data_IF_274208578548
#
_entry.id   IF_274208578548
#
_cell.length_a   1.000
_cell.length_b   1.000
_cell.length_c   1.000
_cell.angle_alpha   90.00
_cell.angle_beta   90.00
_cell.angle_gamma   90.00
#
_symmetry.space_group_name_H-M   'P 1'
#
loop_
_entity.id
_entity.type
_entity.pdbx_description
1 polymer ?
#
# COMPACT_ATOMS: atom_id res chain seq x y z
N UNK A 1 -50.82 24.95 7.37
CA UNK A 1 -49.40 25.04 7.22
C UNK A 1 -48.84 23.48 7.07
N UNK A 2 -48.65 23.20 5.55
CA UNK A 2 -47.50 22.32 5.34
C UNK A 2 -46.16 22.24 5.28
N UNK A 3 -45.26 21.16 5.87
CA UNK A 3 -44.08 21.32 6.00
C UNK A 3 -43.62 20.49 4.95
N UNK A 4 -43.43 21.01 3.98
CA UNK A 4 -42.42 19.62 2.78
C UNK A 4 -41.02 19.61 3.58
N UNK A 5 -41.15 17.78 3.41
CA UNK A 5 -39.43 17.46 4.44
C UNK A 5 -38.80 17.03 2.97
N UNK A 6 -37.98 17.68 2.31
CA UNK A 6 -36.49 17.79 0.90
C UNK A 6 -35.64 16.64 1.98
N UNK A 7 -35.82 15.02 1.36
CA UNK A 7 -34.88 14.03 1.63
C UNK A 7 -34.36 14.33 0.74
N UNK A 8 -33.09 14.72 0.79
CA UNK A 8 -32.41 14.40 -0.54
C UNK A 8 -31.60 13.12 -0.23
N UNK A 9 -31.02 12.48 -1.54
CA UNK A 9 -30.50 11.39 -1.30
C UNK A 9 -28.92 11.12 -0.84
N UNK A 10 -29.10 10.58 -0.17
CA UNK A 10 -27.39 10.29 0.76
C UNK A 10 -26.88 9.31 -0.65
N UNK A 11 -25.73 10.21 -1.76
CA UNK A 11 -24.63 9.74 -2.27
C UNK A 11 -24.31 8.39 -1.68
N UNK A 12 -24.51 7.37 -2.15
CA UNK A 12 -23.86 6.22 -1.74
C UNK A 12 -22.31 5.88 -1.82
N UNK A 13 -21.60 5.93 -0.92
CA UNK A 13 -20.18 5.83 -1.50
C UNK A 13 -19.47 4.86 -1.70
N UNK A 14 -19.07 4.70 -3.10
CA UNK A 14 -18.86 3.82 -4.05
C UNK A 14 -17.61 3.16 -3.37
N UNK A 15 -17.95 2.04 -3.05
CA UNK A 15 -16.88 1.61 -2.58
C UNK A 15 -15.72 1.08 -3.60
N UNK A 16 -14.55 1.15 -3.60
CA UNK A 16 -13.66 1.33 -4.35
C UNK A 16 -12.84 0.12 -4.85
N UNK A 17 -13.49 -1.07 -4.96
CA UNK A 17 -13.38 -2.42 -5.20
C UNK A 17 -13.87 -2.77 -6.48
N UNK A 18 -13.43 -1.80 -7.56
CA UNK A 18 -13.51 -2.08 -8.69
C UNK A 18 -12.35 -2.98 -9.29
N UNK A 19 -12.90 -4.27 -9.62
CA UNK A 19 -12.33 -5.41 -10.27
C UNK A 19 -11.47 -5.09 -11.50
N UNK A 20 -9.97 -4.70 -11.50
CA UNK A 20 -9.36 -4.37 -12.47
C UNK A 20 -9.76 -5.09 -13.95
N UNK A 21 -10.15 -4.99 -14.56
CA UNK A 21 -10.39 -5.50 -15.64
C UNK A 21 -9.09 -6.24 -16.13
N UNK A 22 -8.69 -7.93 -16.92
CA UNK A 22 -8.16 -7.54 -17.57
C UNK A 22 -7.85 -7.45 -18.87
N UNK A 23 -6.74 -6.05 -19.10
CA UNK A 23 -6.25 -5.69 -20.11
C UNK A 23 -6.05 -6.66 -20.99
N UNK A 24 -6.56 -6.71 -22.16
CA UNK A 24 -5.97 -8.05 -23.71
C UNK A 24 -4.87 -7.37 -23.90
N UNK A 25 -3.66 -8.24 -24.36
CA UNK A 25 -2.81 -7.79 -25.30
C UNK A 25 -3.35 -7.17 -26.85
N UNK A 26 -4.70 -7.26 -27.14
CA UNK A 26 -5.32 -6.33 -28.07
C UNK A 26 -5.58 -5.00 -27.89
N UNK A 27 -5.51 -5.08 -26.59
CA UNK A 27 -6.17 -3.09 -25.91
C UNK A 27 -4.75 -2.52 -25.89
N UNK A 28 -3.80 -3.55 -25.58
CA UNK A 28 -2.13 -2.97 -25.81
C UNK A 28 -1.62 -2.87 -27.10
N UNK A 29 -2.45 -3.94 -27.66
CA UNK A 29 -1.70 -3.64 -29.28
C UNK A 29 -2.50 -2.65 -29.77
N UNK A 30 -3.91 -2.04 -29.59
CA UNK A 30 -4.32 -0.92 -30.25
C UNK A 30 -4.01 0.20 -29.95
N UNK A 31 -3.51 0.13 -28.49
CA UNK A 31 -3.06 1.72 -28.10
C UNK A 31 -1.87 2.02 -28.83
N UNK A 32 -0.75 0.74 -28.90
CA UNK A 32 0.25 1.07 -29.65
C UNK A 32 -0.01 1.87 -30.97
N UNK A 33 -0.19 1.25 -31.61
CA UNK A 33 -0.99 1.68 -33.04
C UNK A 33 -1.57 2.99 -33.24
N UNK A 34 -2.08 3.40 -32.12
CA UNK A 34 -2.79 4.50 -31.98
C UNK A 34 -1.99 5.78 -31.81
N UNK A 35 -1.32 5.58 -30.95
CA UNK A 35 0.25 6.24 -30.45
C UNK A 35 1.27 6.64 -31.72
N UNK A 36 1.48 5.79 -32.61
CA UNK A 36 2.21 5.61 -33.64
C UNK A 36 1.60 6.97 -34.56
N UNK A 37 0.02 6.41 -35.07
CA UNK A 37 -0.49 6.87 -36.06
C UNK A 37 -0.75 8.37 -35.59
N UNK A 38 -0.79 9.10 -34.29
CA UNK A 38 -0.89 10.15 -33.45
C UNK A 38 0.53 11.10 -33.54
N UNK A 39 1.52 10.34 -33.56
CA UNK A 39 2.66 10.86 -33.43
C UNK A 39 3.29 11.16 -34.69
N UNK A 40 2.67 10.80 -35.57
CA UNK A 40 3.14 11.03 -37.30
C UNK A 40 2.61 12.18 -37.77
N UNK A 41 1.19 12.10 -37.32
CA UNK A 41 0.66 13.46 -37.38
C UNK A 41 0.30 15.01 -36.60
N UNK A 42 1.12 14.54 -35.32
CA UNK A 42 0.98 16.69 -33.99
C UNK A 42 2.38 16.32 -33.70
N UNK A 43 2.83 17.39 -33.98
CA UNK A 43 3.74 17.95 -32.99
C UNK A 43 3.13 17.93 -31.67
N UNK A 44 3.56 17.46 -30.54
CA UNK A 44 3.15 17.29 -29.34
C UNK A 44 2.22 18.39 -28.55
N UNK A 45 1.18 17.85 -28.75
CA UNK A 45 -0.09 19.32 -27.75
C UNK A 45 0.04 18.92 -26.89
N UNK A 46 0.75 19.64 -25.91
CA UNK A 46 0.94 19.77 -24.52
C UNK A 46 -0.49 20.37 -23.93
N UNK A 47 -1.04 19.27 -23.40
CA UNK A 47 -2.45 19.33 -22.41
C UNK A 47 -2.14 19.68 -21.04
N UNK A 48 -2.30 21.08 -20.76
CA UNK A 48 -2.19 21.93 -19.26
C UNK A 48 -2.72 20.98 -18.34
N UNK A 49 -3.93 20.30 -18.26
CA UNK A 49 -4.54 19.09 -17.32
C UNK A 49 -3.70 17.86 -16.99
N UNK A 50 -2.82 17.25 -17.58
CA UNK A 50 -1.97 16.04 -17.39
C UNK A 50 -1.09 16.65 -16.12
N UNK A 51 -1.73 16.05 -15.12
CA UNK A 51 -0.51 16.05 -13.59
C UNK A 51 0.60 14.64 -13.73
N UNK A 52 0.58 14.02 -15.29
CA UNK A 52 1.87 13.31 -15.17
C UNK A 52 1.62 12.39 -16.40
N UNK A 53 3.04 13.22 -17.31
CA UNK A 53 3.09 13.15 -18.67
C UNK A 53 3.58 12.20 -19.42
N UNK A 54 3.61 11.50 -20.78
CA UNK A 54 4.14 10.46 -21.42
C UNK A 54 5.42 10.50 -21.21
N UNK A 55 6.14 11.40 -21.33
CA UNK A 55 8.09 12.12 -21.46
C UNK A 55 8.34 11.88 -19.95
N UNK A 56 7.32 12.30 -18.71
CA UNK A 56 7.88 12.16 -17.94
C UNK A 56 7.65 11.03 -17.04
N UNK A 57 6.89 10.65 -17.63
CA UNK A 57 6.75 8.94 -17.15
C UNK A 57 7.95 7.71 -17.76
N UNK A 58 8.02 8.18 -19.05
CA UNK A 58 9.04 7.59 -20.04
C UNK A 58 10.69 7.78 -18.81
N UNK A 59 11.12 9.16 -18.80
CA UNK A 59 12.02 10.07 -17.73
C UNK A 59 12.14 8.79 -16.88
N UNK A 60 10.40 8.68 -15.78
CA UNK A 60 11.39 7.93 -14.86
C UNK A 60 11.41 6.48 -14.66
N UNK A 61 10.51 5.85 -15.75
CA UNK A 61 10.71 4.24 -16.07
C UNK A 61 12.46 4.15 -16.09
N UNK A 62 13.16 5.23 -17.02
CA UNK A 62 14.56 4.62 -18.14
C UNK A 62 15.67 5.08 -16.66
N UNK A 63 14.95 5.89 -15.63
CA UNK A 63 15.92 6.40 -14.49
C UNK A 63 15.81 5.26 -13.49
N UNK A 64 14.55 4.27 -13.44
CA UNK A 64 14.79 3.02 -12.50
C UNK A 64 15.32 1.99 -13.23
N UNK A 65 15.28 2.30 -14.33
CA UNK A 65 15.76 0.55 -15.17
C UNK A 65 17.55 1.22 -15.59
N UNK A 66 17.96 2.07 -15.20
CA UNK A 66 19.58 2.67 -15.07
C UNK A 66 20.39 2.13 -14.17
N UNK A 67 18.78 2.70 -12.67
CA UNK A 67 19.95 2.32 -11.65
C UNK A 67 19.34 0.68 -10.86
N UNK A 68 18.95 0.32 -12.05
CA UNK A 68 18.95 -1.14 -11.59
C UNK A 68 19.88 -1.77 -13.05
N UNK A 69 20.85 -1.20 -13.56
CA UNK A 69 21.79 -1.75 -14.65
C UNK A 69 20.55 -2.33 -15.60
N UNK A 70 19.38 -2.04 -16.22
CA UNK A 70 18.82 -2.89 -16.87
C UNK A 70 19.51 -1.82 -18.78
N UNK A 71 19.77 -2.40 -19.67
CA UNK A 71 19.69 -1.95 -20.90
C UNK A 71 18.36 -2.36 -21.78
N UNK A 72 17.32 -1.43 -21.54
CA UNK A 72 15.92 -2.20 -22.16
C UNK A 72 15.18 -0.36 -22.80
N UNK A 73 15.07 -0.25 -23.68
CA UNK A 73 14.48 0.74 -24.72
C UNK A 73 13.15 0.61 -24.05
N UNK A 74 12.73 1.40 -23.07
CA UNK A 74 11.52 1.63 -22.65
C UNK A 74 10.87 3.35 -23.34
N UNK A 75 9.41 3.04 -23.18
CA UNK A 75 8.50 4.12 -23.67
C UNK A 75 6.96 4.09 -22.79
N UNK A 76 7.12 5.49 -21.75
CA UNK A 76 5.63 5.05 -21.37
C UNK A 76 4.74 6.02 -22.37
N UNK A 77 3.39 5.54 -22.54
CA UNK A 77 2.41 6.26 -23.61
C UNK A 77 1.26 6.23 -22.43
N UNK A 78 0.22 7.03 -22.63
CA UNK A 78 -0.92 7.33 -22.49
C UNK A 78 -2.69 6.68 -23.45
N UNK A 79 -3.28 5.97 -22.51
CA UNK A 79 -4.33 5.12 -23.52
C UNK A 79 -5.31 4.80 -22.64
N UNK A 80 -6.45 5.65 -23.50
CA UNK A 80 -8.25 5.37 -22.32
C UNK A 80 -8.90 4.40 -22.05
N UNK A 81 -7.94 3.52 -22.85
CA UNK A 81 -8.75 1.96 -23.56
C UNK A 81 -8.43 0.79 -22.47
N UNK A 82 -7.42 1.62 -21.50
CA UNK A 82 -7.04 0.45 -20.55
C UNK A 82 -7.80 0.93 -19.15
N UNK A 83 -7.77 0.36 -18.17
CA UNK A 83 -8.47 1.02 -16.57
C UNK A 83 -7.17 1.14 -15.85
N UNK A 84 -5.95 1.05 -15.75
CA UNK A 84 -4.86 1.21 -14.82
C UNK A 84 -3.48 1.64 -15.78
N UNK A 85 -2.38 0.89 -15.42
CA UNK A 85 -1.29 0.70 -16.18
C UNK A 85 -0.67 -1.02 -16.25
N UNK A 86 -0.13 -0.92 -17.66
CA UNK A 86 0.30 -1.94 -17.99
C UNK A 86 1.47 -2.25 -19.00
N UNK A 87 2.27 -3.42 -18.58
CA UNK A 87 3.40 -3.70 -19.88
C UNK A 87 2.85 -4.16 -20.92
N UNK A 88 3.75 -3.58 -22.45
CA UNK A 88 3.68 -4.28 -23.63
C UNK A 88 4.76 -4.62 -24.30
N UNK A 89 5.38 -5.51 -24.17
CA UNK A 89 6.23 -6.02 -24.86
C UNK A 89 5.97 -6.27 -26.41
N UNK A 90 6.53 -5.56 -27.51
CA UNK A 90 5.68 -6.11 -28.88
C UNK A 90 6.48 -7.39 -29.36
N UNK A 91 5.94 -8.86 -30.25
CA UNK A 91 6.25 -9.60 -30.83
C UNK A 91 6.31 -9.48 -32.28
N UNK A 92 6.24 -10.56 -33.25
CA UNK A 92 6.22 -10.45 -34.23
C UNK A 92 5.15 -10.90 -34.83
N UNK A 93 4.16 -11.56 -34.33
CA UNK A 93 2.75 -11.60 -34.39
C UNK A 93 2.26 -10.17 -34.58
N UNK A 94 2.49 -9.28 -34.10
CA UNK A 94 1.33 -7.36 -33.85
C UNK A 94 1.74 -7.04 -34.89
N UNK A 95 2.40 -7.28 -35.89
CA UNK A 95 2.74 -6.31 -37.09
C UNK A 95 2.87 -4.98 -37.07
N UNK A 96 3.42 -4.35 -35.69
CA UNK A 96 3.72 -3.13 -35.95
C UNK A 96 4.65 -2.97 -36.53
N UNK A 97 5.40 -1.67 -36.80
CA UNK A 97 6.73 -1.14 -37.80
C UNK A 97 7.65 -1.61 -37.78
N UNK A 98 8.76 -1.28 -37.77
CA UNK A 98 10.50 -1.97 -37.06
C UNK A 98 10.87 -0.99 -36.33
N UNK A 99 10.24 -0.03 -36.25
CA UNK A 99 10.74 1.38 -35.25
C UNK A 99 9.77 0.77 -33.82
N UNK A 100 8.98 0.08 -33.86
CA UNK A 100 8.13 0.06 -32.30
C UNK A 100 8.37 -1.43 -32.16
N UNK A 101 8.93 -2.43 -32.89
CA UNK A 101 9.10 -3.68 -32.45
C UNK A 101 9.73 -3.98 -31.83
N UNK A 102 11.55 -2.67 -31.74
CA UNK A 102 12.33 -3.11 -30.78
C UNK A 102 12.06 -1.82 -29.36
N UNK A 103 10.73 -1.77 -29.38
CA UNK A 103 10.82 -0.71 -28.23
C UNK A 103 9.66 -1.61 -26.99
N UNK A 104 10.37 -1.60 -25.52
CA UNK A 104 9.12 -1.59 -24.69
C UNK A 104 8.46 -0.60 -23.81
N UNK A 105 6.61 -0.95 -24.10
CA UNK A 105 6.00 0.04 -23.94
C UNK A 105 5.53 -0.19 -21.84
N UNK A 106 5.21 0.49 -21.44
CA UNK A 106 4.43 1.15 -20.27
C UNK A 106 2.92 1.81 -20.64
N UNK A 107 2.20 1.01 -20.68
CA UNK A 107 0.74 2.14 -21.34
C UNK A 107 0.15 2.55 -19.80
N UNK A 108 -0.34 3.33 -19.67
CA UNK A 108 -1.17 3.85 -18.61
C UNK A 108 -2.26 5.04 -18.87
N UNK A 109 -3.54 4.42 -17.94
CA UNK A 109 -4.54 5.49 -18.18
C UNK A 109 -4.41 6.75 -17.14
N UNK A 110 -4.48 7.84 -18.18
CA UNK A 110 -3.89 9.37 -17.67
C UNK A 110 -4.90 10.25 -16.11
N UNK A 111 -6.46 9.15 -16.35
CA UNK A 111 -7.36 9.48 -15.38
C UNK A 111 -7.18 8.77 -14.22
N UNK A 112 -6.95 7.92 -14.59
CA UNK A 112 -6.37 6.94 -13.64
C UNK A 112 -5.27 7.02 -12.77
N UNK A 113 -4.30 7.02 -13.50
CA UNK A 113 -2.98 7.63 -12.71
C UNK A 113 -2.66 8.74 -11.89
N UNK A 114 -3.63 10.01 -12.16
CA UNK A 114 -4.32 11.39 -11.70
C UNK A 114 -4.70 10.85 -10.57
N UNK A 115 -5.82 10.23 -10.49
CA UNK A 115 -6.35 9.65 -9.12
C UNK A 115 -5.49 8.91 -8.06
N UNK A 116 -4.65 8.02 -8.34
CA UNK A 116 -3.78 7.63 -7.22
C UNK A 116 -2.82 8.58 -7.07
N UNK A 117 -2.27 9.46 -8.10
CA UNK A 117 -1.25 10.20 -7.82
C UNK A 117 -1.47 11.52 -6.93
N UNK A 118 -2.46 11.75 -6.93
CA UNK A 118 -3.12 13.15 -6.45
C UNK A 118 -2.07 14.31 -6.54
N UNK A 119 -1.48 14.64 -5.73
CA UNK A 119 -0.43 16.14 -5.63
C UNK A 119 1.36 15.58 -5.36
N UNK A 120 1.23 13.95 -5.22
CA UNK A 120 2.59 13.37 -5.16
C UNK A 120 3.01 12.28 -6.05
N UNK A 121 4.57 13.23 -6.83
CA UNK A 121 4.55 12.06 -8.21
C UNK A 121 5.41 11.15 -7.52
N UNK A 122 6.02 10.94 -6.68
CA UNK A 122 6.85 9.73 -5.86
C UNK A 122 5.75 8.68 -6.35
N UNK A 123 4.69 8.74 -5.82
CA UNK A 123 3.86 7.71 -5.95
C UNK A 123 3.64 7.26 -7.18
N UNK A 124 4.18 7.58 -8.19
CA UNK A 124 4.25 6.72 -9.55
C UNK A 124 5.39 6.03 -9.69
N UNK A 125 6.75 6.62 -8.94
CA UNK A 125 7.44 5.45 -8.76
C UNK A 125 7.08 4.04 -8.58
N UNK A 126 6.04 3.75 -7.57
CA UNK A 126 5.98 2.15 -7.32
C UNK A 126 5.35 1.74 -8.46
N UNK A 127 3.82 2.36 -9.03
CA UNK A 127 3.06 1.90 -9.81
C UNK A 127 4.31 1.32 -11.26
N UNK A 128 4.96 2.18 -11.75
CA UNK A 128 6.06 1.90 -12.90
C UNK A 128 7.09 1.10 -12.75
N UNK A 129 7.29 1.33 -11.28
CA UNK A 129 8.70 0.16 -10.86
C UNK A 129 7.77 -1.20 -10.85
N UNK A 130 6.34 -1.07 -10.96
CA UNK A 130 6.10 -2.56 -10.56
C UNK A 130 5.77 -3.20 -12.30
N UNK A 131 5.32 -2.17 -13.19
CA UNK A 131 5.44 -2.40 -14.57
C UNK A 131 6.56 -2.87 -15.20
N UNK A 132 7.43 -2.12 -15.00
CA UNK A 132 9.61 -2.51 -14.92
C UNK A 132 9.23 -4.06 -14.56
N UNK A 133 8.95 -4.11 -13.68
CA UNK A 133 9.10 -5.77 -12.87
C UNK A 133 8.22 -6.33 -13.69
N UNK A 134 7.25 -6.24 -14.09
CA UNK A 134 6.51 -7.41 -15.35
C UNK A 134 7.69 -7.14 -16.56
N UNK A 135 8.18 -6.56 -16.98
CA UNK A 135 9.35 -6.73 -18.40
C UNK A 135 10.48 -7.22 -17.57
N UNK A 136 10.93 -6.59 -16.96
CA UNK A 136 12.33 -7.28 -16.12
C UNK A 136 11.99 -8.58 -15.62
N UNK A 137 11.20 -9.31 -15.22
CA UNK A 137 10.91 -10.62 -14.90
C UNK A 137 10.16 -11.38 -16.31
N UNK A 138 10.08 -10.87 -17.01
CA UNK A 138 9.57 -11.38 -18.55
C UNK A 138 8.55 -12.41 -18.56
N UNK A 139 7.46 -11.56 -17.56
CA UNK A 139 5.93 -12.27 -17.69
C UNK A 139 4.92 -12.10 -18.61
N UNK A 140 5.51 -11.32 -19.51
CA UNK A 140 4.50 -11.76 -21.21
C UNK A 140 5.52 -12.22 -21.78
N UNK A 141 6.83 -12.75 -21.73
CA UNK A 141 7.45 -13.64 -22.70
C UNK A 141 8.17 -15.05 -22.73
N UNK A 142 8.95 -15.08 -21.35
CA UNK A 142 9.62 -16.56 -20.75
C UNK A 142 9.18 -16.90 -20.22
N UNK A 143 8.19 -16.29 -19.18
CA UNK A 143 7.60 -16.72 -17.43
C UNK A 143 5.78 -16.47 -17.67
N UNK A 144 5.38 -16.31 -19.47
CA UNK A 144 4.12 -16.48 -19.57
C UNK A 144 3.30 -17.85 -18.86
N UNK A 145 3.43 -18.66 -19.13
CA UNK A 145 2.73 -19.81 -17.95
C UNK A 145 2.90 -19.91 -16.08
N UNK A 146 3.42 -18.83 -15.35
CA UNK A 146 3.06 -18.20 -14.19
C UNK A 146 1.83 -17.85 -13.71
N UNK A 147 1.26 -18.24 -12.80
CA UNK A 147 0.30 -17.78 -11.83
C UNK A 147 0.67 -16.27 -11.85
N UNK A 148 -1.32 -15.67 -12.49
CA UNK A 148 -0.54 -14.54 -12.00
C UNK A 148 -0.39 -14.05 -10.87
N UNK A 149 -0.84 -14.68 -9.44
CA UNK A 149 -0.66 -14.11 -8.26
C UNK A 149 0.66 -13.96 -8.21
N UNK A 150 1.48 -14.64 -8.29
CA UNK A 150 2.91 -14.91 -8.35
C UNK A 150 3.29 -13.90 -9.33
N UNK A 151 3.04 -13.39 -10.42
CA UNK A 151 3.63 -12.52 -11.14
C UNK A 151 3.25 -10.99 -10.78
N UNK A 152 2.48 -10.81 -9.78
CA UNK A 152 1.97 -9.58 -9.13
C UNK A 152 3.07 -9.61 -8.21
N UNK A 153 2.78 -10.63 -7.15
CA UNK A 153 4.33 -10.35 -6.02
C UNK A 153 5.49 -10.43 -6.40
N UNK A 154 5.76 -10.90 -7.60
CA UNK A 154 7.25 -10.41 -8.38
C UNK A 154 7.39 -8.81 -8.41
N UNK A 155 6.43 -8.43 -8.91
CA UNK A 155 5.88 -6.81 -9.52
C UNK A 155 6.18 -5.96 -8.20
N UNK A 156 5.00 -6.56 -7.06
CA UNK A 156 5.22 -5.14 -6.24
C UNK A 156 6.28 -5.80 -5.16
N UNK A 157 7.13 -6.58 -5.12
CA UNK A 157 8.38 -6.41 -4.57
C UNK A 157 9.62 -5.45 -5.44
N UNK A 158 9.34 -5.75 -7.15
CA UNK A 158 10.25 -4.97 -7.71
C UNK A 158 9.78 -3.18 -7.68
N UNK A 159 8.62 -3.37 -7.51
CA UNK A 159 7.70 -1.85 -7.42
C UNK A 159 8.53 -1.00 -6.17
N UNK A 160 8.67 -1.80 -4.98
CA UNK A 160 9.31 -1.22 -3.70
C UNK A 160 10.55 -0.81 -4.13
N UNK A 161 11.71 -1.93 -4.54
CA UNK A 161 12.92 -1.63 -5.14
C UNK A 161 12.97 -0.45 -5.81
N UNK A 162 12.24 -0.43 -6.54
CA UNK A 162 12.27 1.04 -7.47
C UNK A 162 12.09 2.04 -6.94
N UNK A 163 11.07 2.26 -5.68
CA UNK A 163 11.57 3.60 -4.74
C UNK A 163 12.31 3.26 -3.90
N UNK A 164 13.35 2.95 -3.44
CA UNK A 164 13.95 2.65 -2.91
C UNK A 164 15.62 3.12 -3.72
N UNK A 165 15.54 2.90 -4.93
CA UNK A 165 16.52 3.16 -5.83
C UNK A 165 16.33 4.78 -6.27
N UNK A 166 15.15 5.32 -6.24
CA UNK A 166 14.75 6.59 -6.17
C UNK A 166 15.03 7.02 -5.66
N UNK A 167 15.20 7.18 -4.33
CA UNK A 167 15.36 7.64 -2.94
C UNK A 167 14.01 7.81 -2.13
N UNK A 168 13.03 7.47 -3.03
CA UNK A 168 11.66 7.91 -2.65
C UNK A 168 11.56 7.02 -0.68
N UNK A 169 10.21 7.74 0.00
CA UNK A 169 10.41 6.96 0.95
C UNK A 169 9.48 6.21 1.43
N UNK A 170 9.62 5.64 2.82
CA UNK A 170 8.24 4.40 2.97
C UNK A 170 6.72 4.38 3.37
N UNK A 171 6.79 5.92 3.72
CA UNK A 171 5.39 5.96 3.70
C UNK A 171 5.02 6.42 2.57
N UNK A 172 4.92 7.30 1.71
CA UNK A 172 4.23 7.08 0.66
C UNK A 172 4.19 6.11 -0.49
N UNK A 173 4.92 5.37 -0.45
CA UNK A 173 5.09 3.70 -0.75
C UNK A 173 3.83 3.10 -0.31
N UNK A 174 3.48 2.72 1.18
CA UNK A 174 2.89 2.01 1.91
C UNK A 174 1.21 2.97 1.63
N UNK A 175 0.87 4.07 1.65
CA UNK A 175 -0.08 4.97 1.26
C UNK A 175 -0.51 4.26 -0.37
N UNK A 176 0.87 4.36 -1.09
CA UNK A 176 0.22 4.10 -2.84
C UNK A 176 -0.56 2.44 -2.47
N UNK A 177 0.33 1.80 -2.06
CA UNK A 177 -0.40 0.51 -1.59
C UNK A 177 -1.71 0.40 -1.12
N UNK A 178 -1.92 0.96 -0.10
CA UNK A 178 -3.04 0.98 0.19
C UNK A 178 -4.56 2.14 -0.66
N UNK A 179 -3.83 2.60 -1.14
CA UNK A 179 -4.98 3.09 -2.50
C UNK A 179 -5.22 2.38 -3.45
N UNK A 180 -4.55 1.47 -3.98
CA UNK A 180 -3.98 0.54 -4.92
C UNK A 180 -4.56 -0.87 -5.16
N UNK A 181 -4.67 -1.13 -3.85
CA UNK A 181 -4.69 -3.23 -3.38
C UNK A 181 -5.63 -3.30 -2.48
N UNK A 182 -7.17 -3.74 -2.92
CA UNK A 182 -7.90 -4.28 -1.60
C UNK A 182 -7.44 -5.50 -0.15
N UNK A 183 -8.40 -5.21 0.42
CA UNK A 183 -7.49 -6.15 1.58
C UNK A 183 -7.55 -7.49 1.09
N UNK A 184 -8.46 -8.00 0.15
CA UNK A 184 -8.74 -9.74 0.12
C UNK A 184 -8.08 -9.75 -1.28
N UNK A 185 -6.81 -11.26 -1.04
CA UNK A 185 -6.22 -11.18 -2.12
C UNK A 185 -7.42 -12.28 -3.04
N UNK A 186 -6.83 -12.14 -4.63
CA UNK A 186 -7.86 -12.30 -6.12
C UNK A 186 -6.32 -12.81 -6.90
N UNK A 187 -7.08 -12.01 -8.22
CA UNK A 187 -6.08 -11.87 -9.31
C UNK A 187 -5.06 -11.57 -8.93
N UNK A 188 -5.07 -10.97 -7.52
CA UNK A 188 -3.89 -9.90 -7.06
C UNK A 188 -3.32 -9.87 -5.52
N UNK A 189 -2.72 -10.03 -5.15
CA UNK A 189 -2.09 -9.98 -3.49
C UNK A 189 -3.18 -9.16 -3.08
N UNK A 190 -3.33 -9.18 -1.58
CA UNK A 190 -3.85 -8.74 -0.49
C UNK A 190 -3.03 -7.34 -0.69
N UNK A 191 -3.72 -6.16 0.00
CA UNK A 191 -3.09 -5.12 0.65
C UNK A 191 -1.68 -5.34 1.76
N UNK A 192 -2.16 -5.84 2.19
CA UNK A 192 -1.04 -6.82 3.54
C UNK A 192 0.38 -7.17 2.94
N UNK A 193 -0.42 -8.35 1.57
CA UNK A 193 0.91 -8.89 1.23
C UNK A 193 1.81 -8.15 0.47
N UNK A 194 1.05 -6.89 -0.65
CA UNK A 194 1.27 -6.11 -1.53
C UNK A 194 2.68 -5.54 -0.55
N UNK A 195 1.91 -4.92 0.66
CA UNK A 195 2.44 -4.08 1.61
C UNK A 195 4.30 -5.14 1.94
N UNK A 196 4.55 -5.96 2.23
CA UNK A 196 5.13 -6.85 2.64
C UNK A 196 6.02 -7.36 1.61
N UNK A 197 5.53 -7.81 0.50
CA UNK A 197 6.53 -7.77 -0.64
C UNK A 197 6.79 -6.50 -1.43
N UNK A 198 6.62 -5.13 -1.55
CA UNK A 198 7.10 -3.92 -1.35
C UNK A 198 8.29 -3.84 -0.25
N UNK A 199 8.15 -3.93 0.86
CA UNK A 199 8.95 -3.42 1.63
C UNK A 199 10.26 -4.94 1.60
N UNK A 200 10.10 -5.67 1.47
CA UNK A 200 11.09 -6.55 1.16
C UNK A 200 11.98 -6.04 0.22
N UNK A 201 11.22 -5.12 -1.33
CA UNK A 201 11.95 -5.39 -2.26
C UNK A 201 13.03 -3.89 -1.86
N UNK A 202 11.95 -2.81 -0.87
CA UNK A 202 12.36 -1.57 -0.43
C UNK A 202 13.74 -1.64 0.06
N UNK A 203 14.06 -2.15 0.76
CA UNK A 203 14.75 -2.62 1.95
C UNK A 203 16.10 -3.73 0.94
N UNK A 204 15.98 -4.47 0.38
CA UNK A 204 17.03 -4.98 -0.81
C UNK A 204 17.72 -3.91 -1.36
N UNK A 205 16.75 -3.30 -1.95
CA UNK A 205 17.39 -2.10 -2.50
C UNK A 205 18.11 -0.59 -2.13
N UNK A 206 18.13 -1.00 -0.86
CA UNK A 206 19.07 0.03 0.12
C UNK A 206 18.04 1.06 0.54
N UNK A 207 16.82 1.06 0.03
CA UNK A 207 15.79 2.02 0.99
C UNK A 207 15.72 1.74 2.69
N UNK A 208 15.37 2.79 3.43
CA UNK A 208 15.55 2.80 4.83
C UNK A 208 13.87 3.30 5.09
N UNK A 209 13.61 2.40 6.37
CA UNK A 209 12.71 3.00 6.72
C UNK A 209 12.96 3.51 7.95
N UNK A 210 12.63 5.01 7.29
CA UNK A 210 13.11 6.28 8.26
C UNK A 210 12.49 6.00 9.40
N UNK A 211 13.19 5.82 10.22
CA UNK A 211 13.64 6.57 11.91
C UNK A 211 12.79 7.11 12.51
N UNK A 212 13.43 8.79 11.18
CA UNK A 212 12.48 9.77 11.92
C UNK A 212 10.88 10.87 11.54
N UNK A 213 10.32 9.22 11.50
CA UNK A 213 8.71 9.47 11.01
C UNK A 213 8.53 9.36 12.95
N UNK A 214 9.14 8.87 13.77
CA UNK A 214 8.30 8.21 15.20
C UNK A 214 9.90 8.59 16.16
N UNK A 215 10.52 9.60 16.68
CA UNK A 215 11.98 9.84 17.21
C UNK A 215 11.40 8.71 18.27
N UNK A 216 12.23 7.65 18.59
CA UNK A 216 12.30 6.95 20.08
C UNK A 216 10.90 6.16 20.21
N UNK A 217 9.61 6.39 19.75
CA UNK A 217 8.63 5.60 20.15
C UNK A 217 8.84 3.98 20.53
N UNK A 218 8.88 3.71 21.09
CA UNK A 218 9.36 2.14 21.63
C UNK A 218 7.97 1.26 21.28
N UNK A 219 7.90 0.52 20.18
CA UNK A 219 6.17 -0.32 20.26
C UNK A 219 6.79 -1.61 21.22
N UNK A 220 6.50 -1.96 22.35
CA UNK A 220 6.32 -3.47 22.60
C UNK A 220 5.07 -3.90 22.82
N UNK A 221 5.55 -5.09 22.18
CA UNK A 221 4.31 -6.39 22.33
C UNK A 221 4.77 -7.51 22.84
N UNK A 222 3.77 -8.11 24.32
CA UNK A 222 3.62 -8.25 25.20
C UNK A 222 3.05 -10.03 24.49
N UNK A 223 4.21 -10.51 24.04
CA UNK A 223 3.78 -11.97 22.85
C UNK A 223 2.53 -13.09 23.48
N UNK A 224 1.66 -13.04 22.91
CA UNK A 224 0.58 -14.15 23.41
C UNK A 224 1.05 -15.64 22.45
N UNK A 225 0.58 -16.41 22.86
CA UNK A 225 0.30 -17.95 22.10
C UNK A 225 -0.71 -17.42 21.28
N UNK A 226 -2.38 -16.91 21.85
CA UNK A 226 -3.38 -17.11 20.78
C UNK A 226 -3.45 -16.20 19.81
N UNK A 227 -2.44 -15.78 19.36
CA UNK A 227 -1.81 -14.94 18.33
C UNK A 227 -1.56 -15.50 16.93
N UNK A 228 -0.91 -16.58 17.49
CA UNK A 228 -0.46 -17.31 16.17
C UNK A 228 0.62 -16.40 15.46
N UNK A 229 1.60 -15.93 16.55
CA UNK A 229 1.97 -14.87 15.15
C UNK A 229 1.71 -13.87 14.27
N UNK A 230 0.55 -13.61 14.42
CA UNK A 230 -0.36 -12.50 13.46
C UNK A 230 0.06 -11.02 13.93
N UNK A 231 -0.14 -10.99 15.56
CA UNK A 231 0.67 -9.59 15.70
C UNK A 231 1.93 -9.07 15.26
N UNK A 232 2.72 -9.89 15.73
CA UNK A 232 4.27 -9.86 15.10
C UNK A 232 4.64 -9.93 13.48
N UNK A 233 3.66 -10.37 12.60
CA UNK A 233 3.24 -9.84 11.50
C UNK A 233 2.76 -8.83 11.19
N UNK A 234 1.94 -8.11 11.82
CA UNK A 234 1.20 -6.96 11.51
C UNK A 234 2.38 -6.04 11.76
N UNK A 235 2.86 -6.06 13.18
CA UNK A 235 3.62 -4.82 13.51
C UNK A 235 5.20 -4.98 12.94
N UNK A 236 5.39 -5.99 12.48
CA UNK A 236 6.50 -6.24 11.40
C UNK A 236 6.16 -5.30 10.27
N UNK A 237 5.05 -5.33 8.98
CA UNK A 237 4.80 -5.18 8.08
C UNK A 237 4.63 -3.35 8.36
N UNK A 238 4.73 -2.73 9.77
CA UNK A 238 4.94 -0.67 9.70
C UNK A 238 5.93 -1.11 9.56
N UNK A 239 7.36 -1.33 9.04
CA UNK A 239 8.57 -1.30 9.59
C UNK A 239 8.77 -0.94 10.73
N UNK A 240 8.77 -1.01 11.71
CA UNK A 240 8.42 -0.85 13.60
C UNK A 240 9.55 -1.36 13.95
N UNK A 241 10.61 -0.72 14.50
CA UNK A 241 11.43 -1.87 15.88
C UNK A 241 10.40 -1.87 17.03
N UNK A 242 10.03 -3.01 17.01
CA UNK A 242 8.63 -3.79 17.93
C UNK A 242 9.65 -4.76 18.91
N UNK A 243 9.91 -4.23 20.09
CA UNK A 243 10.03 -5.27 21.28
C UNK A 243 9.00 -6.35 21.62
N UNK A 244 9.88 -7.59 21.39
CA UNK A 244 8.99 -8.87 21.89
C UNK A 244 9.22 -9.40 22.99
N UNK A 245 8.16 -8.92 23.94
CA UNK A 245 8.60 -9.07 25.46
C UNK A 245 7.76 -10.70 25.63
N UNK A 246 8.18 -11.75 25.93
CA UNK A 246 7.34 -13.04 26.45
C UNK A 246 6.91 -12.37 27.67
N UNK A 247 5.24 -12.27 28.19
CA UNK A 247 4.60 -13.03 29.21
C UNK A 247 4.70 -14.28 29.61
N UNK A 248 5.16 -14.69 30.44
CA UNK A 248 4.39 -15.94 31.35
C UNK A 248 4.20 -15.42 33.04
N UNK A 249 2.61 -15.53 32.73
CA UNK A 249 1.85 -15.25 34.29
C UNK A 249 2.40 -14.05 34.59
N UNK A 250 1.81 -12.65 34.86
CA UNK A 250 0.86 -11.33 35.14
C UNK A 250 0.50 -11.16 36.30
N UNK A 251 0.87 -10.89 37.64
CA UNK A 251 0.36 -11.18 38.63
C UNK A 251 -0.95 -12.46 39.52
N UNK A 252 -0.31 -13.34 39.01
CA UNK A 252 -1.08 -14.39 38.88
C UNK A 252 -1.63 -15.35 38.12
N UNK A 253 -2.08 -14.01 37.07
CA UNK A 253 -2.96 -14.32 35.78
C UNK A 253 -2.15 -15.03 34.39
N UNK A 254 -2.11 -16.02 33.52
CA UNK A 254 -1.30 -16.48 32.78
C UNK A 254 -2.08 -15.90 31.68
N UNK A 255 -2.09 -14.82 30.60
CA UNK A 255 -2.14 -13.95 29.70
C UNK A 255 -2.04 -14.68 28.10
N UNK A 256 -0.84 -16.24 28.31
CA UNK A 256 -0.86 -16.48 27.15
C UNK A 256 -1.96 -16.83 26.07
N UNK A 257 -3.31 -17.33 26.39
CA UNK A 257 -4.16 -17.67 26.36
C UNK A 257 -5.26 -16.84 25.52
N UNK A 258 -5.11 -15.56 26.08
CA UNK A 258 -5.92 -14.48 25.84
C UNK A 258 -5.34 -14.19 24.24
N UNK A 259 -6.39 -13.54 23.30
CA UNK A 259 -5.96 -13.25 21.91
C UNK A 259 -5.73 -11.81 22.34
N UNK A 260 -4.98 -10.70 22.13
CA UNK A 260 -4.45 -9.42 22.00
C UNK A 260 -5.57 -8.89 21.22
N UNK A 261 -5.73 -7.52 22.47
CA UNK A 261 -7.08 -6.71 21.82
C UNK A 261 -6.94 -5.25 22.31
N UNK A 262 -5.34 -5.33 22.45
CA UNK A 262 -5.63 -3.38 23.05
C UNK A 262 -4.61 -3.07 22.47
N UNK A 263 -4.38 -1.46 22.31
CA UNK A 263 -3.20 -0.75 22.24
C UNK A 263 -2.87 0.35 23.14
N UNK A 264 -1.93 0.50 23.90
CA UNK A 264 -2.02 1.42 25.12
C UNK A 264 -0.92 2.67 24.27
N UNK A 265 -1.21 3.64 24.38
CA UNK A 265 -0.58 4.88 23.92
C UNK A 265 -0.14 5.85 25.55
N UNK A 266 1.18 5.83 25.38
CA UNK A 266 1.82 6.01 26.15
C UNK A 266 2.10 7.86 26.09
N UNK A 267 2.26 8.50 26.98
CA UNK A 267 2.89 10.07 26.57
C UNK A 267 3.91 10.27 25.92
N UNK A 268 3.78 11.16 24.26
CA UNK A 268 5.30 11.38 24.02
C UNK A 268 4.81 10.16 22.65
N UNK A 269 4.19 8.73 22.51
CA UNK A 269 3.49 8.06 21.38
C UNK A 269 2.74 9.01 20.38
N UNK A 270 3.43 9.37 19.07
CA UNK A 270 2.80 10.05 18.34
C UNK A 270 1.03 9.29 17.82
N UNK A 271 0.09 9.71 17.71
CA UNK A 271 -0.90 9.50 17.25
C UNK A 271 -1.30 8.30 16.22
N UNK A 272 -0.80 9.42 15.31
CA UNK A 272 -0.57 8.68 14.05
C UNK A 272 -0.03 7.31 14.08
N UNK A 273 0.69 7.12 14.73
CA UNK A 273 1.33 5.64 14.93
C UNK A 273 0.67 4.76 15.53
N UNK A 274 0.01 5.61 16.81
CA UNK A 274 -1.17 4.69 17.48
C UNK A 274 -2.02 3.95 16.65
N UNK A 275 -2.60 5.12 15.63
CA UNK A 275 -3.02 4.69 14.39
C UNK A 275 -2.78 3.46 13.68
N UNK A 276 -1.43 3.79 13.40
CA UNK A 276 -0.97 2.96 11.88
C UNK A 276 -0.73 0.96 12.83
N UNK A 277 -0.45 1.17 14.17
CA UNK A 277 -0.87 0.37 14.64
C UNK A 277 -1.40 -1.02 15.27
N UNK A 278 -2.62 0.04 15.54
CA UNK A 278 -4.14 -0.57 15.80
C UNK A 278 -4.94 -0.75 14.48
N UNK A 279 -4.31 0.35 13.14
CA UNK A 279 -5.08 -0.46 12.42
C UNK A 279 -4.42 -1.55 11.25
N UNK A 280 -2.88 -2.48 11.45
CA UNK A 280 -2.07 -2.89 10.97
C UNK A 280 -3.03 -4.23 11.80
N UNK A 281 -3.14 -4.02 12.93
CA UNK A 281 -3.60 -5.01 14.32
C UNK A 281 -4.77 -5.62 13.87
N UNK A 282 -6.02 -4.68 13.36
CA UNK A 282 -7.58 -4.65 12.65
C UNK A 282 -7.51 -5.84 11.38
N UNK A 283 -6.55 -4.69 10.41
CA UNK A 283 -6.32 -5.67 8.95
C UNK A 283 -5.41 -6.61 9.10
N UNK A 284 -4.82 -7.27 10.41
CA UNK A 284 -4.74 -8.94 10.26
C UNK A 284 -5.23 -9.17 11.03
N UNK A 285 -6.91 -9.10 11.47
CA UNK A 285 -7.80 -9.73 12.08
C UNK A 285 -7.31 -10.11 13.35
N UNK A 286 -6.66 -9.08 14.13
CA UNK A 286 -6.67 -8.98 15.47
C UNK A 286 -7.95 -8.19 16.09
N UNK A 287 -8.94 -8.35 16.92
CA UNK A 287 -9.81 -8.27 17.49
C UNK A 287 -9.32 -6.72 18.65
N UNK A 288 -9.20 -5.56 18.22
CA UNK A 288 -8.78 -4.38 18.93
C UNK A 288 -9.79 -4.17 19.92
N UNK A 289 -10.17 -3.51 20.92
CA UNK A 289 -11.52 -3.69 22.09
C UNK A 289 -11.09 -2.33 22.87
N UNK A 290 -10.37 -1.92 22.86
CA UNK A 290 -9.53 -0.77 23.13
C UNK A 290 -8.17 -0.01 23.12
N UNK A 291 -7.78 1.03 22.83
CA UNK A 291 -7.40 2.18 22.69
C UNK A 291 -7.04 2.86 23.89
N UNK A 292 -6.56 3.19 24.41
CA UNK A 292 -6.70 4.41 25.57
C UNK A 292 -4.98 4.47 26.28
N UNK A 293 -4.92 5.30 26.70
CA UNK A 293 -4.25 5.70 27.77
C UNK A 293 -3.73 4.78 29.14
N UNK A 294 -2.56 4.54 29.49
CA UNK A 294 -1.85 3.92 30.83
C UNK A 294 -2.65 4.10 31.74
N UNK A 295 -2.35 3.03 32.55
CA UNK A 295 -2.66 3.48 33.97
C UNK A 295 -2.17 3.82 34.82
N UNK A 296 -2.66 4.55 36.10
CA UNK A 296 -1.98 4.94 36.66
C UNK A 296 -0.66 4.26 37.41
N UNK A 297 -0.24 2.99 37.14
CA UNK A 297 1.05 2.41 37.74
C UNK A 297 1.55 2.73 36.43
N UNK A 298 1.28 2.78 35.09
CA UNK A 298 2.21 2.72 33.89
C UNK A 298 2.60 4.02 33.43
N UNK A 299 1.47 5.55 33.86
CA UNK A 299 1.76 6.55 33.11
C UNK A 299 2.91 7.05 33.10
N UNK A 300 4.05 7.08 34.22
CA UNK A 300 5.32 7.42 34.11
C UNK A 300 6.05 6.84 33.01
N UNK A 301 6.10 5.88 32.25
CA UNK A 301 6.01 5.46 30.52
C UNK A 301 5.89 6.38 30.14
N UNK A 302 7.01 6.71 29.21
CA UNK A 302 6.69 7.85 27.63
C UNK A 302 6.99 6.78 26.71
N UNK A 303 7.30 7.95 25.43
CA UNK A 303 7.74 7.34 24.10
C UNK A 303 7.30 5.65 23.78
N UNK A 304 5.99 5.33 24.05
CA UNK A 304 5.72 4.06 24.11
C UNK A 304 3.80 3.03 23.53
N UNK A 305 4.51 2.28 22.53
CA UNK A 305 3.26 1.93 22.11
C UNK A 305 3.16 0.33 23.02
N UNK A 306 1.61 -0.07 23.59
CA UNK A 306 2.05 -1.13 23.91
C UNK A 306 0.72 -1.97 23.53
N UNK A 307 1.17 -3.11 23.41
CA UNK A 307 0.52 -4.12 22.26
C UNK A 307 -0.22 -5.51 23.69
N UNK A 308 -1.39 -5.71 23.85
CA UNK A 308 -1.47 -6.53 24.84
C UNK A 308 -2.88 -7.24 25.11
N UNK A 309 -3.15 -8.19 25.50
CA UNK A 309 -4.41 -8.61 25.75
C UNK A 309 -5.02 -8.11 27.22
N UNK A 310 -6.16 -8.01 27.18
CA UNK A 310 -6.87 -7.52 28.60
C UNK A 310 -8.09 -8.87 28.65
N UNK A 311 -8.50 -8.68 30.09
CA UNK A 311 -9.96 -9.66 30.59
C UNK A 311 -10.56 -8.87 30.28
N UNK A 312 -11.25 -8.14 28.77
CA UNK A 312 -12.19 -7.17 29.77
C UNK A 312 -13.06 -7.69 28.34
N UNK A 313 -15.09 -8.07 28.15
CA UNK A 313 -15.51 -8.01 27.50
C UNK A 313 -15.98 -6.77 26.67
N UNK A 314 -15.27 -5.97 26.59
CA UNK A 314 -15.59 -4.72 25.15
C UNK A 314 -15.84 -5.49 23.90
N UNK A 315 -16.76 -4.47 22.93
CA UNK A 315 -17.23 -4.88 21.92
C UNK A 315 -15.61 -4.50 20.89
N UNK A 316 -15.64 -4.94 19.89
CA UNK A 316 -14.72 -4.62 19.25
C UNK A 316 -15.22 -3.32 18.56
N UNK A 317 -13.65 -2.22 18.21
CA UNK A 317 -13.85 -1.29 18.05
C UNK A 317 -13.90 -1.64 16.01
N UNK A 318 -14.79 -0.78 15.41
CA UNK A 318 -14.91 -0.64 13.86
C UNK A 318 -13.11 -0.39 13.24
N UNK A 319 -13.22 -0.41 12.45
CA UNK A 319 -11.77 0.15 11.40
C UNK A 319 -12.23 1.62 11.35
N UNK A 320 -13.63 2.04 11.08
CA UNK A 320 -13.67 3.82 11.08
C UNK A 320 -13.56 4.14 12.51
N UNK A 321 -13.41 3.51 13.73
CA UNK A 321 -13.17 4.77 14.98
C UNK A 321 -12.00 4.55 15.16
N UNK A 322 -11.02 3.44 14.67
CA UNK A 322 -9.61 3.13 14.72
C UNK A 322 -9.27 4.44 13.43
N UNK A 323 -9.88 4.63 12.72
CA UNK A 323 -8.80 5.38 11.50
C UNK A 323 -9.88 7.08 11.89
N UNK A 324 -10.90 7.44 12.47
CA UNK A 324 -10.71 8.70 13.34
C UNK A 324 -10.09 9.29 14.53
N UNK A 325 -9.38 7.99 15.12
CA UNK A 325 -8.52 8.30 16.56
C UNK A 325 -7.68 9.42 16.52
N UNK A 326 -8.40 10.66 16.79
CA UNK A 326 -7.01 12.00 16.69
C UNK A 326 -6.47 11.84 17.72
N UNK A 327 -6.83 11.75 18.80
CA UNK A 327 -5.88 11.90 20.46
C UNK A 327 -5.57 10.39 20.70
N UNK A 328 -4.98 10.35 22.09
CA UNK A 328 -5.01 8.76 22.84
C UNK A 328 -5.99 9.55 24.03
N UNK A 329 -6.85 8.24 23.67
CA UNK A 329 -8.46 7.97 24.67
C UNK A 329 -8.18 7.83 26.43
N UNK A 330 -8.82 8.61 27.29
CA UNK A 330 -8.97 7.65 28.56
C UNK A 330 -8.61 6.86 28.89
N UNK A 331 -8.36 5.84 29.96
CA UNK A 331 -9.00 4.77 29.92
C UNK A 331 -10.63 4.19 30.21
N UNK A 332 -11.97 5.55 30.36
CA UNK A 332 -12.70 5.41 30.78
C UNK A 332 -13.81 5.93 29.54
N UNK A 333 -12.79 6.54 28.20
CA UNK A 333 -13.90 6.71 27.32
C UNK A 333 -14.47 5.52 26.82
N UNK A 334 -15.74 6.03 26.77
CA UNK A 334 -16.94 5.41 26.52
C UNK A 334 -16.74 4.50 24.78
N UNK A 335 -15.59 4.90 23.92
CA UNK A 335 -15.80 4.40 22.55
C UNK A 335 -14.38 3.37 22.90
N UNK A 336 -13.40 4.09 23.39
CA UNK A 336 -12.08 3.70 22.89
C UNK A 336 -11.54 2.86 24.41
N UNK A 337 -11.96 3.17 25.55
CA UNK A 337 -11.77 3.31 26.54
C UNK A 337 -11.23 1.45 27.39
N UNK A 338 -10.34 0.74 27.91
CA UNK A 338 -10.18 -0.34 28.23
C UNK A 338 -10.91 -0.58 29.56
N UNK A 339 -11.25 0.43 30.45
CA UNK A 339 -11.99 0.26 31.30
C UNK A 339 -13.38 1.28 31.43
N UNK A 340 -14.43 0.24 31.58
CA UNK A 340 -16.22 0.82 32.05
C UNK A 340 -16.24 0.87 33.60
#
# INVERSE_FOLDING_TARGET
>A
MKATCCLMPILGVLTWGQAFAQNSRADGLACVRSYFQISVESTDIYDPEVAFEPNEATQLITDIAERANFDIKLRAITCDQIDNAVPFQPNASDQLPEQLKSQTFIIYRRSWMRTILGQKREKAIFILGHELGHIIKKHQTERVSLQRLQKEKEADREGGCAVARLGGDWTTLADVIAQTRDEVAGDYPSRSESTNLAREGFLECGGRLSEDNFPSTEVVYWYKRADNGRVVEALNGLGLNVDVRQTGIYEGVDFSDYNTSTVTCHAGAPISLVRQVALALYDNGIEIRGISKPDFKNRRIRNRITVEATSWNHARLTRRAIQDLSYCPSQYDPTYGAHR
#
